data_IF_215722936289
#
_entry.id   IF_215722936289
#
_cell.length_a   1.000
_cell.length_b   1.000
_cell.length_c   1.000
_cell.angle_alpha   90.00
_cell.angle_beta   90.00
_cell.angle_gamma   90.00
#
_symmetry.space_group_name_H-M   'P 1'
#
loop_
_entity.id
_entity.type
_entity.pdbx_description
1 polymer ?
#
# COMPACT_ATOMS: atom_id res chain seq x y z
N UNK A 1 5.18 -14.53 12.14
CA UNK A 1 4.91 -13.82 11.14
C UNK A 1 5.95 -12.77 11.71
N UNK A 2 6.69 -12.15 10.18
CA UNK A 2 7.30 -11.20 9.99
C UNK A 2 6.84 -9.76 10.03
N UNK A 3 6.83 -9.15 10.69
CA UNK A 3 5.78 -7.67 10.51
C UNK A 3 6.58 -6.91 9.94
N UNK A 4 5.56 -6.05 8.91
CA UNK A 4 6.07 -5.25 7.94
C UNK A 4 7.27 -4.30 8.48
N UNK A 5 7.97 -3.74 8.05
CA UNK A 5 8.96 -2.46 8.06
C UNK A 5 8.40 -1.24 8.10
N UNK A 6 6.99 -1.38 7.66
CA UNK A 6 5.97 -0.22 7.27
C UNK A 6 5.49 0.31 8.95
N UNK A 7 4.94 -1.44 9.01
CA UNK A 7 4.39 -1.16 10.79
C UNK A 7 5.22 -1.04 12.08
N UNK A 8 6.40 -1.12 12.23
CA UNK A 8 7.40 -0.89 12.69
C UNK A 8 7.82 1.14 12.54
N UNK A 9 7.69 1.39 11.47
CA UNK A 9 8.21 2.69 11.32
C UNK A 9 7.40 3.88 11.07
N UNK A 10 5.73 3.05 11.43
CA UNK A 10 4.47 4.27 12.19
C UNK A 10 3.77 3.41 13.08
N UNK A 11 3.75 4.41 13.73
CA UNK A 11 2.95 3.98 14.77
C UNK A 11 1.55 4.18 14.58
N UNK A 12 0.96 3.73 13.65
CA UNK A 12 -0.52 4.01 13.14
C UNK A 12 -1.49 2.71 13.95
N UNK A 13 -2.08 4.13 14.61
CA UNK A 13 -3.00 2.99 15.67
C UNK A 13 -4.50 2.08 15.57
N UNK A 14 -5.02 2.93 14.14
CA UNK A 14 -5.75 2.14 13.46
C UNK A 14 -5.32 1.99 11.73
N UNK A 15 -4.69 1.25 11.67
CA UNK A 15 -4.29 0.67 9.95
C UNK A 15 -5.46 -0.10 9.52
N UNK A 16 -6.07 0.46 8.00
CA UNK A 16 -6.94 -0.55 7.35
C UNK A 16 -6.16 -1.38 6.41
N UNK A 17 -6.63 -2.44 6.76
CA UNK A 17 -6.04 -3.81 5.80
C UNK A 17 -5.53 -4.02 4.81
N UNK A 18 -5.72 -2.81 4.20
CA UNK A 18 -5.25 -2.61 2.46
C UNK A 18 -4.15 -1.37 2.18
N UNK A 19 -3.13 -1.69 2.03
CA UNK A 19 -2.29 -0.66 1.30
C UNK A 19 -2.07 -0.39 -0.12
N UNK A 20 -2.32 1.12 -0.32
CA UNK A 20 -1.93 1.38 -2.10
C UNK A 20 -0.18 1.71 -2.21
N UNK A 21 0.03 1.49 -3.23
CA UNK A 21 1.25 1.66 -4.22
C UNK A 21 0.95 3.43 -4.68
N UNK A 22 1.83 4.22 -4.64
CA UNK A 22 2.61 5.14 -5.62
C UNK A 22 2.82 5.21 -6.76
N UNK A 23 3.39 4.20 -7.10
CA UNK A 23 3.99 3.60 -8.33
C UNK A 23 3.39 3.00 -9.06
N UNK A 24 2.45 2.41 -8.80
CA UNK A 24 1.54 1.40 -9.84
C UNK A 24 -0.05 1.94 -9.81
N UNK A 25 -0.13 2.63 -8.60
CA UNK A 25 -1.32 3.11 -8.01
C UNK A 25 -2.73 2.04 -7.79
N UNK A 26 -2.05 0.71 -7.28
CA UNK A 26 -2.72 -0.71 -7.07
C UNK A 26 -2.56 -0.99 -5.97
N UNK A 27 -4.16 -1.49 -5.72
CA UNK A 27 -4.34 -1.79 -4.01
C UNK A 27 -3.26 -3.30 -3.61
N UNK A 28 -3.65 -3.38 -2.10
CA UNK A 28 -2.51 -4.72 -1.81
C UNK A 28 -2.72 -5.15 -0.54
N UNK A 29 -2.77 -6.12 -0.16
CA UNK A 29 -3.08 -6.40 1.66
C UNK A 29 -2.07 -6.21 2.39
N UNK A 30 -2.02 -5.44 3.13
CA UNK A 30 -1.19 -4.98 3.96
C UNK A 30 -0.50 -6.26 4.77
N UNK A 31 0.88 -6.42 4.95
CA UNK A 31 1.52 -7.68 5.09
C UNK A 31 2.01 -8.32 4.03
N UNK A 32 1.87 -7.95 2.66
CA UNK A 32 2.17 -8.17 1.28
C UNK A 32 3.40 -7.26 0.49
N UNK A 33 4.66 -8.02 0.41
CA UNK A 33 5.09 -7.22 -0.12
C UNK A 33 6.69 -8.67 -0.67
N UNK A 34 7.13 -8.15 -1.90
CA UNK A 34 8.46 -8.86 -2.07
C UNK A 34 9.69 -8.39 -1.99
N UNK A 35 10.17 -9.26 -0.97
CA UNK A 35 11.78 -9.22 -0.25
C UNK A 35 12.58 -9.17 -1.64
N UNK A 36 13.35 -7.86 -1.54
CA UNK A 36 14.20 -7.85 -3.16
C UNK A 36 15.41 -6.48 -2.11
N UNK A 37 16.85 -7.38 -2.61
CA UNK A 37 17.92 -6.84 -1.48
C UNK A 37 17.57 -6.30 -0.24
N UNK A 38 17.09 -7.00 0.66
CA UNK A 38 16.86 -6.97 2.14
C UNK A 38 15.88 -5.63 2.45
N UNK A 39 15.15 -5.23 0.91
CA UNK A 39 14.03 -4.12 0.89
C UNK A 39 12.47 -5.00 1.03
N UNK A 40 11.56 -4.20 1.49
CA UNK A 40 10.61 -4.52 1.49
C UNK A 40 9.60 -3.48 -0.10
N UNK A 41 9.41 -4.40 -1.22
CA UNK A 41 8.76 -3.88 -2.36
C UNK A 41 7.32 -4.10 -2.47
N UNK A 42 6.72 -3.39 -3.56
CA UNK A 42 5.26 -4.04 -4.03
C UNK A 42 4.99 -5.18 -4.47
N UNK A 43 4.31 -5.58 -4.18
CA UNK A 43 4.13 -7.13 -4.54
C UNK A 43 3.80 -7.91 -5.75
N UNK A 44 3.59 -6.15 -6.67
CA UNK A 44 3.43 -6.68 -8.16
C UNK A 44 4.81 -6.96 -8.83
N UNK A 45 4.85 -7.84 -9.21
CA UNK A 45 6.24 -7.80 -10.32
C UNK A 45 6.74 -6.85 -11.06
N UNK A 46 5.65 -6.21 -11.69
CA UNK A 46 5.74 -5.14 -12.50
C UNK A 46 5.71 -3.62 -12.09
N UNK A 47 6.01 -3.80 -10.72
CA UNK A 47 6.25 -2.46 -9.82
C UNK A 47 7.60 -2.36 -9.25
N UNK A 48 8.12 -1.45 -9.14
CA UNK A 48 9.51 -1.07 -8.34
C UNK A 48 9.37 -0.01 -7.02
N UNK A 49 7.76 0.03 -6.66
CA UNK A 49 7.79 0.89 -5.16
C UNK A 49 8.33 -0.28 -3.90
N UNK A 50 8.95 0.45 -3.02
CA UNK A 50 8.91 0.69 -2.01
C UNK A 50 7.89 0.18 -1.09
N UNK A 51 7.68 -0.81 -0.73
CA UNK A 51 6.75 -1.02 0.46
C UNK A 51 6.14 -0.04 1.95
N UNK A 52 7.37 0.06 1.98
CA UNK A 52 7.74 1.17 3.13
C UNK A 52 7.57 2.31 3.07
N UNK A 53 7.86 3.46 2.19
CA UNK A 53 7.72 4.74 1.65
C UNK A 53 6.39 4.92 0.74
N UNK A 54 6.44 3.90 -0.24
CA UNK A 54 5.59 4.34 -1.32
C UNK A 54 4.01 3.45 -1.17
N UNK A 55 3.68 2.80 -0.15
CA UNK A 55 2.73 2.08 -0.03
C UNK A 55 1.83 3.42 1.12
N UNK A 56 0.48 3.46 0.51
CA UNK A 56 -0.37 4.17 1.89
C UNK A 56 -1.45 3.72 2.07
N UNK A 57 -1.90 3.77 3.72
CA UNK A 57 -3.13 3.32 4.36
C UNK A 57 -4.26 3.85 3.21
N UNK A 58 -5.07 2.81 3.03
CA UNK A 58 -6.23 2.90 2.07
C UNK A 58 -7.14 3.85 2.52
N UNK A 59 -7.47 4.44 4.11
CA UNK A 59 -7.75 5.58 4.75
C UNK A 59 -7.10 6.73 4.61
N UNK A 60 -6.14 6.77 4.49
CA UNK A 60 -5.51 8.04 4.05
C UNK A 60 -6.19 8.28 2.36
N UNK A 61 -5.64 7.45 1.60
CA UNK A 61 -6.10 7.59 0.41
C UNK A 61 -7.48 8.38 0.51
N UNK A 62 -8.31 7.59 0.70
CA UNK A 62 -9.95 8.12 0.73
C UNK A 62 -10.29 9.32 1.39
N UNK A 63 -9.53 9.87 2.28
CA UNK A 63 -9.75 11.35 2.54
C UNK A 63 -9.36 12.11 1.23
N UNK A 64 -8.33 11.77 0.51
CA UNK A 64 -8.20 12.33 -0.33
C UNK A 64 -9.14 12.34 -1.77
N UNK A 65 -9.52 11.08 -1.41
CA UNK A 65 -10.37 10.95 -2.73
C UNK A 65 -12.06 10.19 -2.62
N UNK A 66 -12.45 10.75 -2.10
CA UNK A 66 -13.74 10.22 -1.67
C UNK A 66 -14.90 9.28 -2.07
N UNK A 67 -14.81 9.52 -3.61
CA UNK A 67 -15.24 8.74 -4.69
C UNK A 67 -14.61 7.21 -4.56
N UNK A 68 -13.60 6.83 -3.54
CA UNK A 68 -13.19 5.73 -3.71
C UNK A 68 -13.93 5.00 -3.08
N UNK A 69 -13.83 3.31 -3.10
CA UNK A 69 -14.90 2.66 -2.55
C UNK A 69 -14.31 2.61 -1.18
N UNK A 70 -15.53 1.94 -0.15
CA UNK A 70 -14.60 1.72 1.37
C UNK A 70 -13.67 0.71 1.23
N UNK A 71 -13.93 -0.80 0.47
CA UNK A 71 -13.12 -1.26 0.74
C UNK A 71 -13.10 -1.49 -1.06
N UNK A 72 -11.27 -1.29 -1.33
CA UNK A 72 -10.82 -1.57 -2.51
C UNK A 72 -10.68 -3.05 -3.11
N UNK A 73 -11.01 -3.65 -4.21
CA UNK A 73 -10.86 -4.38 -5.09
C UNK A 73 -9.11 -4.98 -5.18
N UNK A 74 -8.63 -5.87 -4.46
CA UNK A 74 -6.85 -6.06 -4.69
C UNK A 74 -6.86 -5.60 -6.12
N UNK A 75 -5.16 -5.67 -6.41
CA UNK A 75 -4.70 -5.26 -7.66
C UNK A 75 -5.10 -4.49 -8.71
N UNK A 76 -6.27 -3.49 -8.13
CA UNK A 76 -7.39 -2.62 -8.86
C UNK A 76 -6.31 -1.44 -9.28
N UNK A 77 -6.50 -0.44 -9.67
CA UNK A 77 -5.55 0.76 -10.25
C UNK A 77 -6.71 2.34 -9.57
N UNK A 78 -6.07 2.31 -8.82
CA UNK A 78 -6.87 3.51 -8.29
C UNK A 78 -5.75 5.39 -8.45
N UNK A 79 -5.96 5.87 -9.70
CA UNK A 79 -5.25 6.73 -10.04
C UNK A 79 -5.19 8.18 -9.12
N UNK A 80 -4.08 8.29 -8.96
CA UNK A 80 -4.08 9.79 -7.68
C UNK A 80 -3.89 10.64 -8.36
N UNK A 81 -3.41 11.01 -9.89
CA UNK A 81 -3.79 12.02 -10.78
C UNK A 81 -4.40 11.70 -12.11
N UNK A 82 -5.25 12.34 -12.35
CA UNK A 82 -6.30 11.90 -13.65
C UNK A 82 -5.38 12.27 -14.47
#
# INVERSE_FOLDING_TARGET
MDQSHRDLAFDEIECSGHLWCLHCERTYERGKWRNKDGLQMCPYLDCDGDAVIDAWDWATIREHHREYPEFPEFGTRYPMYG
#
